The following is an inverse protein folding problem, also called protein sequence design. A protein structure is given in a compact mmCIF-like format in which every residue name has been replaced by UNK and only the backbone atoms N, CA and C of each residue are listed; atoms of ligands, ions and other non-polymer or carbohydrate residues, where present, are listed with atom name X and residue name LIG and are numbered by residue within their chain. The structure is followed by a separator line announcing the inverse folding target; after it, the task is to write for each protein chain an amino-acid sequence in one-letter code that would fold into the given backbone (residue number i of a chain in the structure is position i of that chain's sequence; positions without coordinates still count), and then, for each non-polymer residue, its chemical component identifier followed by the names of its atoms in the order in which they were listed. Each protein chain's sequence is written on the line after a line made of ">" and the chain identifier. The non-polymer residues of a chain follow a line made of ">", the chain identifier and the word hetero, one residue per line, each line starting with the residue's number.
data_IF_790195197394
#
_entry.id   IF_790195197394
#
_cell.length_a   1.000
_cell.length_b   1.000
_cell.length_c   1.000
_cell.angle_alpha   90.00
_cell.angle_beta   90.00
_cell.angle_gamma   90.00
#
_symmetry.space_group_name_H-M   'P 1'
#
loop_
_entity.id
_entity.type
_entity.pdbx_description
1 polymer ?
#
# COMPACT_ATOMS: atom_id res chain seq x y z
N UNK A 1 13.51 -0.67 13.80
CA UNK A 1 13.12 -1.04 12.38
C UNK A 1 13.39 -0.06 11.91
N UNK A 2 14.72 0.08 10.78
CA UNK A 2 14.49 0.74 9.29
C UNK A 2 15.05 -0.41 8.31
N UNK A 3 14.26 0.67 7.02
CA UNK A 3 13.56 -0.17 5.97
C UNK A 3 14.79 0.65 4.41
N UNK A 4 15.74 0.30 4.24
CA UNK A 4 16.57 1.00 3.37
C UNK A 4 16.34 0.56 1.50
N UNK A 5 15.88 1.46 0.77
CA UNK A 5 16.17 0.84 -0.83
C UNK A 5 17.34 1.64 -1.42
N UNK A 6 17.46 0.16 -2.30
CA UNK A 6 19.02 0.25 -2.52
C UNK A 6 19.01 0.25 -4.42
N UNK A 7 18.70 1.35 -4.77
CA UNK A 7 18.72 0.74 -6.34
C UNK A 7 20.21 0.37 -6.64
N UNK A 8 19.44 -0.83 -7.42
CA UNK A 8 20.63 -0.97 -8.25
C UNK A 8 22.01 -1.24 -9.08
N UNK A 9 22.82 -1.32 -9.03
CA UNK A 9 24.14 -1.33 -9.49
C UNK A 9 24.09 -1.34 -11.11
N UNK A 10 24.97 -0.41 -12.06
CA UNK A 10 24.95 -0.95 -13.54
C UNK A 10 25.49 -2.02 -13.65
N UNK A 11 26.36 -2.95 -13.03
CA UNK A 11 26.72 -4.05 -13.77
C UNK A 11 26.03 -4.46 -14.55
N UNK A 12 26.72 -4.91 -15.86
CA UNK A 12 26.84 -4.78 -17.63
C UNK A 12 26.16 -6.53 -17.28
N UNK A 13 27.06 -7.32 -16.12
CA UNK A 13 26.33 -8.85 -16.03
C UNK A 13 24.94 -8.76 -15.58
N UNK A 14 24.29 -7.93 -14.70
CA UNK A 14 23.76 -8.15 -13.99
C UNK A 14 22.57 -8.20 -15.56
N UNK A 15 20.83 -8.92 -15.21
CA UNK A 15 20.37 -8.98 -16.28
C UNK A 15 19.21 -7.97 -16.54
N UNK A 16 19.34 -7.05 -17.47
CA UNK A 16 19.05 -5.65 -17.65
C UNK A 16 17.39 -5.82 -17.24
N UNK A 17 17.16 -4.66 -16.20
CA UNK A 17 15.94 -3.98 -16.09
C UNK A 17 15.13 -4.09 -17.09
N UNK A 18 14.33 -5.02 -17.18
CA UNK A 18 13.46 -5.59 -18.47
C UNK A 18 12.86 -4.23 -18.44
N UNK A 19 12.18 -3.34 -19.52
CA UNK A 19 11.23 -2.34 -19.31
C UNK A 19 10.16 -2.64 -18.61
N UNK A 20 9.91 -1.87 -17.77
CA UNK A 20 8.67 -2.36 -16.45
C UNK A 20 7.64 -2.79 -17.35
N UNK A 21 7.09 -3.55 -16.67
CA UNK A 21 5.83 -3.98 -17.22
C UNK A 21 4.92 -2.79 -17.39
N UNK A 22 3.59 -2.95 -17.96
CA UNK A 22 2.17 -1.41 -17.37
C UNK A 22 2.16 -2.08 -15.97
N UNK A 23 1.98 -0.43 -15.60
CA UNK A 23 1.67 -0.78 -13.98
C UNK A 23 0.60 -1.25 -13.55
N UNK A 24 0.86 -2.17 -12.63
CA UNK A 24 0.15 -3.27 -12.21
C UNK A 24 -0.23 -2.98 -10.48
N UNK A 25 -1.93 -1.97 -10.16
CA UNK A 25 -1.96 -1.85 -8.77
C UNK A 25 -2.15 -3.55 -8.29
N UNK A 26 -2.41 -4.41 -8.79
CA UNK A 26 -2.63 -5.53 -8.35
C UNK A 26 -1.22 -6.67 -8.00
N UNK A 27 0.16 -6.15 -8.32
CA UNK A 27 0.92 -7.08 -8.14
C UNK A 27 1.56 -6.37 -7.35
N UNK A 28 2.76 -7.33 -7.13
CA UNK A 28 3.84 -7.12 -5.67
C UNK A 28 3.80 -5.52 -5.95
N UNK A 29 3.93 -5.07 -4.68
CA UNK A 29 4.60 -3.46 -4.29
C UNK A 29 4.84 -3.23 -2.97
N UNK A 30 5.80 -2.26 -2.89
CA UNK A 30 6.11 -1.66 -1.98
C UNK A 30 5.43 -0.38 -1.52
N UNK A 31 4.50 -0.63 -0.44
CA UNK A 31 3.81 0.62 0.15
C UNK A 31 3.97 1.63 1.07
N UNK A 32 3.90 2.86 0.61
CA UNK A 32 4.48 4.21 1.77
C UNK A 32 2.97 4.84 2.05
N UNK A 33 3.25 5.66 3.56
CA UNK A 33 1.81 6.54 3.89
C UNK A 33 2.44 7.11 3.50
N UNK A 34 1.40 8.80 3.14
CA UNK A 34 1.70 9.90 2.39
C UNK A 34 0.01 10.66 3.17
N UNK A 35 0.62 11.88 3.94
CA UNK A 35 -0.80 12.56 4.37
C UNK A 35 -1.24 13.98 3.31
N UNK A 36 -0.51 14.04 2.06
CA UNK A 36 -1.08 15.11 1.17
C UNK A 36 -1.08 14.49 0.06
N UNK A 37 -1.89 13.79 -0.57
CA UNK A 37 -2.18 13.24 -1.95
C UNK A 37 -1.77 13.99 -2.72
N UNK A 38 -2.50 15.56 -3.23
CA UNK A 38 -2.54 16.41 -4.28
C UNK A 38 -0.83 16.80 -4.01
N UNK A 39 0.26 16.78 -3.44
CA UNK A 39 1.46 17.40 -3.35
C UNK A 39 2.36 16.17 -4.24
N UNK A 40 1.77 14.78 -3.74
CA UNK A 40 2.38 13.42 -4.19
C UNK A 40 2.29 13.72 -5.50
N UNK A 41 0.85 13.72 -6.19
CA UNK A 41 1.13 13.75 -7.59
C UNK A 41 1.56 14.46 -8.07
N UNK A 42 1.64 15.71 -7.69
CA UNK A 42 2.01 17.13 -8.12
C UNK A 42 4.03 16.66 -8.23
N UNK A 43 4.40 16.56 -6.97
CA UNK A 43 5.86 15.73 -7.27
C UNK A 43 6.26 14.85 -8.70
N UNK A 44 5.67 13.76 -8.60
CA UNK A 44 5.54 12.73 -9.21
C UNK A 44 5.59 13.66 -11.06
N UNK A 45 4.41 14.24 -11.39
CA UNK A 45 4.15 15.47 -12.65
C UNK A 45 5.19 16.10 -12.93
N UNK A 46 6.12 16.76 -11.95
CA UNK A 46 7.12 17.32 -12.09
C UNK A 46 8.34 16.76 -12.60
N UNK A 47 8.68 15.13 -11.94
CA UNK A 47 9.40 14.40 -12.47
C UNK A 47 8.65 13.82 -13.27
N UNK A 48 8.53 14.19 -14.44
CA UNK A 48 7.70 13.04 -15.61
C UNK A 48 7.47 11.79 -15.19
N UNK A 49 7.25 11.50 -13.81
CA UNK A 49 7.04 9.73 -14.17
C UNK A 49 5.36 10.07 -14.09
N UNK A 50 5.43 8.39 -14.79
CA UNK A 50 4.07 7.65 -15.14
C UNK A 50 3.09 7.36 -13.83
N UNK A 51 1.78 7.36 -13.79
CA UNK A 51 1.96 6.33 -12.12
C UNK A 51 -0.15 6.40 -12.24
N UNK A 52 -0.22 5.10 -12.20
CA UNK A 52 -2.10 4.65 -12.05
C UNK A 52 -2.26 5.40 -10.58
N UNK A 53 -3.84 6.42 -10.43
CA UNK A 53 -4.26 6.25 -9.99
C UNK A 53 -5.12 5.02 -9.57
N UNK A 54 -5.54 4.58 -7.83
CA UNK A 54 -6.91 4.08 -7.66
C UNK A 54 -7.42 4.42 -6.35
N UNK A 55 -9.04 3.88 -6.10
CA UNK A 55 -9.42 4.29 -4.82
C UNK A 55 -9.85 2.84 -4.26
N UNK A 56 -10.01 2.58 -3.22
CA UNK A 56 -10.42 1.69 -2.42
C UNK A 56 -10.60 2.06 -1.41
N UNK A 57 -12.43 1.47 -1.40
CA UNK A 57 -13.46 1.43 -0.32
C UNK A 57 -13.17 0.85 0.65
N UNK A 58 -13.38 0.88 1.99
CA UNK A 58 -13.80 0.33 3.40
C UNK A 58 -15.06 0.48 3.62
N UNK A 59 -16.21 0.42 4.10
CA UNK A 59 -17.15 0.84 4.42
C UNK A 59 -17.66 2.35 3.62
N UNK A 60 -17.37 3.29 4.50
CA UNK A 60 -17.39 4.87 4.06
C UNK A 60 -16.48 5.38 3.97
N UNK A 61 -15.30 4.76 4.75
CA UNK A 61 -13.68 5.33 3.97
C UNK A 61 -13.48 4.27 2.72
N UNK A 62 -13.04 6.12 2.09
CA UNK A 62 -12.31 6.02 0.57
C UNK A 62 -10.85 6.48 0.67
N UNK A 63 -10.10 5.53 0.65
CA UNK A 63 -8.35 5.51 0.37
C UNK A 63 -7.92 5.83 -0.89
N UNK A 64 -7.10 6.88 -1.20
CA UNK A 64 -6.44 6.94 -2.98
C UNK A 64 -5.17 6.23 -2.63
N UNK A 65 -4.74 5.84 -3.64
CA UNK A 65 -3.46 4.57 -4.25
C UNK A 65 -2.47 5.22 -5.33
N UNK A 66 -2.08 5.71 -5.09
CA UNK A 66 -0.88 5.91 -6.30
C UNK A 66 0.13 4.60 -6.76
N UNK A 67 -0.10 3.77 -8.09
CA UNK A 67 1.29 3.55 -8.44
C UNK A 67 2.26 3.60 -9.46
N UNK A 68 3.23 3.84 -9.06
CA UNK A 68 4.64 4.24 -10.41
C UNK A 68 5.59 3.48 -9.94
N UNK A 69 6.88 3.15 -11.17
CA UNK A 69 7.97 2.28 -11.22
C UNK A 69 8.89 3.17 -10.21
N UNK A 70 9.71 2.31 -9.53
CA UNK A 70 11.17 2.92 -9.23
C UNK A 70 12.03 2.68 -10.47
N UNK A 71 13.31 3.56 -10.01
CA UNK A 71 13.99 3.00 -11.40
C UNK A 71 14.72 1.85 -11.91
N UNK A 72 14.67 0.81 -11.22
CA UNK A 72 14.82 -0.30 -11.04
C UNK A 72 13.36 -1.47 -11.60
N UNK A 73 12.31 -0.78 -11.67
CA UNK A 73 11.03 -1.42 -12.32
C UNK A 73 10.08 -1.93 -11.71
N UNK A 74 10.88 -1.62 -9.44
CA UNK A 74 9.63 -2.47 -8.76
C UNK A 74 8.54 -1.19 -8.31
N UNK A 75 7.71 -1.84 -8.06
CA UNK A 75 6.25 -0.69 -8.08
C UNK A 75 6.12 -0.52 -7.09
N UNK A 76 6.07 1.11 -6.46
CA UNK A 76 5.55 2.08 -5.67
C UNK A 76 4.50 2.27 -5.36
N UNK A 77 3.54 1.99 -4.04
CA UNK A 77 2.40 2.71 -3.95
C UNK A 77 2.83 3.66 -3.02
N UNK A 78 2.07 4.63 -2.95
CA UNK A 78 1.57 5.79 -2.09
C UNK A 78 0.47 5.79 -1.98
N UNK A 79 -0.15 5.52 -0.52
CA UNK A 79 -1.20 5.27 0.34
C UNK A 79 -1.42 6.67 1.38
N UNK A 80 -2.59 7.12 1.20
CA UNK A 80 -3.32 7.79 2.11
C UNK A 80 -4.24 7.10 3.54
N UNK A 81 -3.58 5.40 3.61
CA UNK A 81 -4.18 4.84 4.66
C UNK A 81 -4.47 5.38 5.99
N UNK A 82 -4.03 6.13 6.21
CA UNK A 82 -4.67 6.78 7.62
C UNK A 82 -5.91 6.79 7.88
N UNK A 83 -6.69 6.94 6.84
CA UNK A 83 -7.78 7.12 7.08
C UNK A 83 -8.11 6.03 7.40
N UNK A 84 -8.35 4.90 7.35
CA UNK A 84 -8.99 3.43 7.73
C UNK A 84 -8.55 3.04 8.84
N UNK A 85 -9.82 2.58 9.41
CA UNK A 85 -9.93 2.85 10.95
C UNK A 85 -9.14 1.38 11.38
N UNK A 86 -7.81 1.61 12.00
CA UNK A 86 -7.06 0.60 13.05
C UNK A 86 -7.68 -0.22 13.87
N UNK A 87 -8.07 -0.99 13.47
CA UNK A 87 -9.01 -2.13 14.40
C UNK A 87 -8.03 -2.99 15.18
N UNK A 88 -7.47 -2.84 16.26
CA UNK A 88 -6.11 -4.07 17.18
C UNK A 88 -6.93 -4.98 17.04
N UNK A 89 -6.38 -6.16 16.73
CA UNK A 89 -6.41 -7.43 16.23
C UNK A 89 -6.52 -8.20 17.46
N UNK A 90 -7.85 -8.15 18.90
CA UNK A 90 -7.79 -8.84 19.59
C UNK A 90 -7.09 -10.00 20.05
N UNK A 91 -5.85 -9.74 21.19
CA UNK A 91 -5.41 -10.86 21.11
C UNK A 91 -5.73 -12.21 21.55
N UNK A 92 -5.31 -13.07 20.45
CA UNK A 92 -5.27 -14.38 20.55
C UNK A 92 -4.63 -15.00 21.61
N UNK A 93 -5.13 -14.41 23.00
CA UNK A 93 -4.50 -14.58 24.40
C UNK A 93 -5.70 -14.77 25.45
N UNK A 94 -6.24 -15.96 25.51
CA UNK A 94 -7.23 -16.47 26.65
C UNK A 94 -8.55 -15.72 26.94
N UNK A 95 -9.60 -16.71 26.61
CA UNK A 95 -10.83 -16.37 27.38
C UNK A 95 -12.26 -15.26 26.10
N UNK A 96 -12.55 -16.38 25.52
CA UNK A 96 -13.76 -15.89 24.68
C UNK A 96 -14.99 -16.04 25.52
N UNK A 97 -15.51 -14.32 25.93
CA UNK A 97 -16.61 -14.34 26.61
C UNK A 97 -17.61 -14.82 25.72
N UNK A 98 -18.25 -15.97 26.42
CA UNK A 98 -19.03 -16.95 25.76
C UNK A 98 -20.30 -16.23 24.98
N UNK A 99 -20.34 -16.01 23.80
CA UNK A 99 -21.75 -15.37 23.37
C UNK A 99 -22.99 -16.33 24.09
N UNK A 100 -22.89 -15.63 25.21
CA UNK A 100 -24.80 -16.12 26.05
C UNK A 100 -25.53 -15.60 25.22
N UNK A 101 -25.79 -16.68 24.29
CA UNK A 101 -27.13 -16.29 23.93
C UNK A 101 -28.23 -16.42 25.23
N UNK A 102 -28.91 -15.77 25.19
CA UNK A 102 -30.33 -15.94 26.39
C UNK A 102 -30.99 -17.20 26.11
N UNK A 103 -31.01 -18.11 26.74
CA UNK A 103 -32.00 -18.88 26.99
C UNK A 103 -32.98 -18.69 27.97
N UNK A 104 -33.83 -19.00 27.21
CA UNK A 104 -35.40 -18.93 27.86
C UNK A 104 -35.51 -20.08 28.39
N UNK A 105 -36.10 -19.93 29.81
CA UNK A 105 -37.40 -20.71 30.24
C UNK A 105 -38.24 -20.39 31.18
N UNK A 106 -39.19 -20.33 31.79
CA UNK A 106 -40.25 -19.39 32.44
C UNK A 106 -41.55 -18.28 31.83
#
# INVERSE_FOLDING_TARGET
>A
MGIHLLQRGSDSNAPAAARPPAINPKGNHISFQCTDMGLMKARLADMELEFVAAWVRDGETVVEQLFFHDPDGNVIEICDCEKLPVVPLAGAGAGVPSLLLPVHDG
#
